data_IF_041582292770
#
_entry.id   IF_041582292770
#
_cell.length_a   1.000
_cell.length_b   1.000
_cell.length_c   1.000
_cell.angle_alpha   90.00
_cell.angle_beta   90.00
_cell.angle_gamma   90.00
#
_symmetry.space_group_name_H-M   'P 1'
#
loop_
_entity.id
_entity.type
_entity.pdbx_description
1 polymer ?
#
# COMPACT_ATOMS: atom_id res chain seq x y z
N UNK A 1 25.33 15.90 -2.05
CA UNK A 1 25.98 16.41 -3.05
C UNK A 1 25.54 16.61 -4.75
N UNK A 2 23.74 17.23 -4.47
CA UNK A 2 23.60 16.93 -5.77
C UNK A 2 24.30 17.95 -6.50
N UNK A 3 24.05 18.76 -7.67
CA UNK A 3 24.91 19.60 -8.25
C UNK A 3 23.35 20.74 -8.03
N UNK A 4 24.08 22.26 -7.60
CA UNK A 4 22.62 23.04 -7.96
C UNK A 4 22.19 23.48 -8.87
N UNK A 5 23.05 23.46 -10.32
CA UNK A 5 22.51 23.49 -11.45
C UNK A 5 21.10 22.38 -12.21
N UNK A 6 21.39 21.34 -11.17
CA UNK A 6 20.57 20.12 -11.68
C UNK A 6 18.98 20.42 -10.80
N UNK A 7 19.11 21.60 -9.76
CA UNK A 7 17.97 21.25 -8.83
C UNK A 7 17.18 22.56 -9.63
N UNK A 8 17.67 24.07 -10.16
CA UNK A 8 16.97 25.02 -10.59
C UNK A 8 16.18 24.21 -12.28
N UNK A 9 16.48 23.24 -12.56
CA UNK A 9 15.85 23.25 -13.62
C UNK A 9 14.60 22.29 -13.26
N UNK A 10 15.19 20.78 -12.27
CA UNK A 10 14.17 19.92 -11.96
C UNK A 10 12.99 20.52 -11.17
N UNK A 11 13.49 21.31 -10.39
CA UNK A 11 12.03 21.88 -9.55
C UNK A 11 10.91 22.41 -10.28
N UNK A 12 11.22 23.33 -11.06
CA UNK A 12 10.29 23.67 -11.95
C UNK A 12 9.29 23.08 -13.18
N UNK A 13 9.99 21.41 -12.54
CA UNK A 13 9.26 21.04 -14.42
C UNK A 13 8.76 20.40 -12.74
N UNK A 14 8.59 19.82 -11.63
CA UNK A 14 8.19 18.96 -10.86
C UNK A 14 6.88 19.63 -10.55
N UNK A 15 6.60 21.04 -9.80
CA UNK A 15 5.57 22.00 -10.18
C UNK A 15 4.64 21.96 -10.75
N UNK A 16 5.16 22.29 -12.62
CA UNK A 16 4.58 22.02 -13.57
C UNK A 16 3.65 21.00 -13.29
N UNK A 17 4.35 19.70 -13.26
CA UNK A 17 3.53 18.10 -13.40
C UNK A 17 2.70 18.19 -12.44
N UNK A 18 3.33 18.48 -10.84
CA UNK A 18 1.85 18.88 -10.16
C UNK A 18 0.40 19.01 -9.95
N UNK A 19 0.96 20.59 -10.64
CA UNK A 19 -0.32 21.47 -11.15
C UNK A 19 -1.00 20.82 -12.30
N UNK A 20 -0.25 20.23 -13.28
CA UNK A 20 -1.30 19.51 -14.65
C UNK A 20 -2.00 18.30 -13.82
N UNK A 21 -1.24 17.48 -13.28
CA UNK A 21 -2.15 16.26 -12.81
C UNK A 21 -3.02 17.02 -11.40
N UNK A 22 -3.14 17.81 -10.96
CA UNK A 22 -3.97 18.59 -9.77
C UNK A 22 -5.18 19.07 -11.04
N UNK A 23 -5.11 19.46 -11.95
CA UNK A 23 -6.30 20.14 -12.60
C UNK A 23 -6.64 18.97 -13.41
N UNK A 24 -6.16 17.65 -13.33
CA UNK A 24 -6.96 16.48 -14.60
C UNK A 24 -8.58 16.36 -13.58
N UNK A 25 -9.50 15.59 -14.61
CA UNK A 25 -11.02 15.82 -13.73
C UNK A 25 -10.59 14.18 -13.32
N UNK A 26 -11.50 14.41 -12.15
CA UNK A 26 -11.89 12.65 -11.12
C UNK A 26 -12.00 11.78 -12.46
N UNK A 27 -11.18 10.86 -11.88
CA UNK A 27 -11.73 9.59 -13.04
C UNK A 27 -13.25 9.00 -12.42
N UNK A 28 -13.24 7.96 -13.37
CA UNK A 28 -15.05 7.40 -13.17
C UNK A 28 -14.64 5.75 -12.36
N UNK A 29 -13.46 5.28 -12.74
CA UNK A 29 -12.88 3.75 -12.61
C UNK A 29 -11.32 3.85 -11.62
N UNK A 30 -12.11 2.79 -11.26
CA UNK A 30 -10.76 2.56 -10.29
C UNK A 30 -9.27 2.58 -10.51
N UNK A 31 -8.76 2.00 -11.64
CA UNK A 31 -7.52 2.11 -12.24
C UNK A 31 -7.34 3.57 -12.43
N UNK A 32 -8.01 4.33 -12.78
CA UNK A 32 -7.85 6.02 -12.94
C UNK A 32 -7.56 6.72 -11.60
N UNK A 33 -8.31 6.25 -10.75
CA UNK A 33 -8.51 6.69 -9.47
C UNK A 33 -7.06 6.05 -8.63
N UNK A 34 -6.82 4.74 -9.10
CA UNK A 34 -5.45 4.39 -8.14
C UNK A 34 -3.85 5.00 -8.85
N UNK A 35 -4.07 5.11 -10.44
CA UNK A 35 -3.40 5.71 -11.14
C UNK A 35 -2.99 7.29 -10.89
N UNK A 36 -4.07 8.03 -10.52
CA UNK A 36 -3.82 9.65 -9.89
C UNK A 36 -3.27 9.69 -8.50
N UNK A 37 -3.94 8.62 -7.83
CA UNK A 37 -3.03 8.71 -6.40
C UNK A 37 -1.26 8.33 -6.32
N UNK A 38 -1.29 7.08 -6.89
CA UNK A 38 0.19 6.96 -7.24
C UNK A 38 0.79 8.01 -7.53
N UNK A 39 0.54 8.40 -8.97
CA UNK A 39 1.35 9.81 -9.25
C UNK A 39 1.42 10.77 -8.30
N UNK A 40 0.57 11.42 -7.46
CA UNK A 40 0.44 12.66 -6.60
C UNK A 40 1.36 12.01 -5.15
N UNK A 41 1.60 10.69 -5.23
CA UNK A 41 2.19 10.06 -4.00
C UNK A 41 3.72 10.13 -4.29
N UNK A 42 3.90 9.72 -5.78
CA UNK A 42 5.30 9.68 -5.90
C UNK A 42 5.83 11.16 -6.08
N UNK A 43 5.12 12.11 -6.28
CA UNK A 43 5.45 13.77 -6.46
C UNK A 43 5.38 14.31 -4.61
N UNK A 44 4.76 13.92 -4.33
CA UNK A 44 4.73 14.22 -2.62
C UNK A 44 5.88 13.90 -2.12
N UNK A 45 6.32 12.56 -2.14
CA UNK A 45 7.31 11.72 -1.65
C UNK A 45 8.70 12.66 -2.02
N UNK A 46 8.58 12.81 -3.33
CA UNK A 46 9.75 13.78 -3.52
C UNK A 46 10.37 14.87 -3.30
N UNK A 47 8.90 15.86 -3.37
CA UNK A 47 9.07 17.21 -2.83
C UNK A 47 9.01 17.25 -1.01
N UNK A 48 8.53 15.98 -0.43
CA UNK A 48 8.81 16.28 1.13
C UNK A 48 9.76 15.86 1.14
N UNK A 49 10.71 15.20 0.67
CA UNK A 49 12.22 14.80 1.38
C UNK A 49 13.71 15.26 0.45
N UNK A 50 12.77 16.51 -0.55
CA UNK A 50 14.08 17.02 -1.51
C UNK A 50 15.21 17.97 -0.44
N UNK A 51 14.61 18.35 0.19
CA UNK A 51 15.56 19.07 1.66
C UNK A 51 15.10 20.94 0.65
N UNK A 52 14.56 21.09 -0.16
CA UNK A 52 14.41 22.60 -0.32
C UNK A 52 13.27 23.06 0.25
N UNK A 53 12.82 24.29 0.76
CA UNK A 53 12.19 24.56 1.74
C UNK A 53 10.78 24.52 0.91
N UNK A 54 11.11 24.84 -1.01
CA UNK A 54 9.85 25.55 -1.81
C UNK A 54 9.27 24.10 -1.75
N UNK A 55 9.64 23.08 -2.33
CA UNK A 55 9.46 21.79 -2.64
C UNK A 55 9.00 20.89 -1.20
N UNK A 56 9.29 21.30 -0.43
CA UNK A 56 8.39 20.88 1.30
C UNK A 56 7.36 21.40 1.11
N UNK A 57 7.02 23.12 0.97
CA UNK A 57 5.69 23.65 0.80
C UNK A 57 5.02 23.13 -0.38
N UNK A 58 5.42 22.54 -1.56
CA UNK A 58 4.67 21.90 -2.07
C UNK A 58 4.11 20.33 -2.00
N UNK A 59 4.93 20.13 -1.06
CA UNK A 59 3.94 18.38 -1.19
C UNK A 59 3.57 18.43 0.33
N UNK A 60 3.58 19.15 1.22
CA UNK A 60 2.95 19.59 1.88
C UNK A 60 1.23 19.95 2.27
N UNK A 61 1.36 20.84 0.82
CA UNK A 61 -0.26 21.21 0.22
C UNK A 61 -0.76 20.07 -0.61
N UNK A 62 0.07 19.13 -0.87
CA UNK A 62 -0.36 18.27 -1.29
C UNK A 62 -1.30 16.77 -0.75
N UNK A 63 -1.17 16.88 0.80
CA UNK A 63 -1.20 16.42 1.53
C UNK A 63 -2.85 16.02 1.94
N UNK A 64 -3.84 17.07 1.93
CA UNK A 64 -4.98 17.56 2.15
C UNK A 64 -5.73 16.79 0.89
N UNK A 65 -5.21 17.00 -0.68
CA UNK A 65 -5.45 16.68 -1.70
C UNK A 65 -5.13 14.92 -1.94
N UNK A 66 -4.23 14.69 -1.87
CA UNK A 66 -3.88 13.03 -1.35
C UNK A 66 -4.86 12.13 -0.48
N UNK A 67 -4.86 12.77 0.78
CA UNK A 67 -6.44 12.45 1.48
C UNK A 67 -7.57 12.12 0.76
N UNK A 68 -7.98 12.97 -0.09
CA UNK A 68 -9.20 12.84 -0.44
C UNK A 68 -9.30 12.11 -1.78
N UNK A 69 -8.15 12.10 -2.52
CA UNK A 69 -8.01 11.20 -3.63
C UNK A 69 -8.12 9.89 -3.25
N UNK A 70 -7.26 9.28 -1.82
CA UNK A 70 -7.34 8.14 -1.11
C UNK A 70 -8.67 7.49 -0.99
N UNK A 71 -9.32 8.23 -0.14
CA UNK A 71 -10.74 8.04 0.30
C UNK A 71 -11.78 8.12 -0.97
N UNK A 72 -11.54 8.41 -1.77
CA UNK A 72 -12.46 8.30 -2.95
C UNK A 72 -11.87 7.01 -3.88
N UNK A 73 -10.39 6.49 -4.25
CA UNK A 73 -9.95 5.41 -4.31
C UNK A 73 -10.76 4.47 -3.43
N UNK A 74 -10.64 4.56 -2.26
CA UNK A 74 -11.31 3.36 -1.74
C UNK A 74 -12.38 3.33 -1.41
N UNK A 75 -13.80 4.37 -1.56
CA UNK A 75 -15.05 4.20 -1.79
C UNK A 75 -15.10 3.25 -3.65
N UNK A 76 -14.51 3.80 -4.30
CA UNK A 76 -14.68 3.09 -5.89
C UNK A 76 -14.57 2.00 -5.69
N UNK A 77 -13.30 1.75 -5.00
CA UNK A 77 -12.89 0.15 -4.80
C UNK A 77 -14.15 -1.10 -3.89
N UNK A 78 -14.83 0.03 -3.12
CA UNK A 78 -15.84 -0.72 -2.57
C UNK A 78 -17.02 -0.70 -3.20
N UNK A 79 -17.48 -0.25 -3.91
CA UNK A 79 -18.43 -0.25 -4.69
C UNK A 79 -18.47 -0.66 -6.17
N UNK A 80 -17.00 -1.07 -6.55
CA UNK A 80 -16.93 -1.80 -7.80
C UNK A 80 -16.64 -3.67 -7.20
N UNK A 81 -16.39 -4.12 -5.69
CA UNK A 81 -16.85 -4.95 -5.12
C UNK A 81 -18.09 -5.31 -5.29
N UNK A 82 -18.78 -4.21 -4.60
CA UNK A 82 -20.01 -4.65 -4.12
C UNK A 82 -21.08 -5.01 -5.73
N UNK A 83 -20.49 -4.53 -6.93
CA UNK A 83 -20.64 -5.60 -8.27
C UNK A 83 -20.58 -6.56 -8.61
N UNK A 84 -19.46 -7.42 -7.87
CA UNK A 84 -19.48 -8.45 -7.51
C UNK A 84 -19.96 -9.67 -7.25
N UNK A 85 -20.63 -8.31 -5.93
CA UNK A 85 -21.42 -8.89 -4.42
C UNK A 85 -22.99 -9.16 -5.45
N UNK A 86 -23.33 -8.27 -5.82
CA UNK A 86 -24.78 -8.34 -6.73
C UNK A 86 -24.92 -8.96 -7.98
N UNK A 87 -23.73 -9.60 -8.35
CA UNK A 87 -23.49 -10.27 -9.46
C UNK A 87 -23.96 -12.21 -8.56
N UNK A 88 -24.06 -12.11 -7.34
CA UNK A 88 -24.32 -13.16 -6.51
C UNK A 88 -25.96 -13.36 -6.19
N UNK A 89 -26.72 -12.34 -6.52
CA UNK A 89 -27.82 -11.91 -6.09
C UNK A 89 -28.81 -12.53 -6.97
N UNK A 90 -28.62 -13.54 -7.59
CA UNK A 90 -29.00 -14.72 -8.69
C UNK A 90 -29.16 -14.58 -10.35
N UNK A 91 -28.54 -14.16 -10.67
CA UNK A 91 -27.87 -14.44 -11.89
C UNK A 91 -25.93 -14.42 -11.86
N UNK A 92 -26.09 -16.14 -11.59
CA UNK A 92 -24.63 -16.58 -11.57
C UNK A 92 -24.23 -16.39 -12.82
N UNK A 93 -22.74 -15.06 -13.05
CA UNK A 93 -22.09 -15.39 -14.52
C UNK A 93 -21.43 -16.70 -14.71
N UNK A 94 -20.98 -16.93 -15.67
CA UNK A 94 -20.00 -18.50 -16.16
C UNK A 94 -18.99 -17.82 -14.54
N UNK A 95 -18.45 -19.16 -13.96
CA UNK A 95 -17.72 -19.16 -13.01
C UNK A 95 -16.19 -18.23 -13.74
N UNK A 96 -16.13 -16.86 -12.66
CA UNK A 96 -14.73 -16.47 -13.49
C UNK A 96 -13.88 -17.03 -13.71
N UNK A 97 -13.16 -16.70 -15.02
CA UNK A 97 -11.81 -17.25 -15.03
C UNK A 97 -11.10 -16.74 -14.50
N UNK A 98 -10.10 -17.86 -13.92
CA UNK A 98 -9.15 -17.64 -12.91
C UNK A 98 -8.19 -16.41 -13.03
N UNK A 99 -8.23 -16.18 -14.46
CA UNK A 99 -7.45 -15.06 -14.88
C UNK A 99 -7.85 -13.50 -14.35
N UNK A 100 -9.32 -13.09 -14.69
CA UNK A 100 -10.03 -12.40 -13.76
C UNK A 100 -10.02 -12.12 -12.68
N UNK A 101 -10.42 -13.17 -11.45
CA UNK A 101 -9.86 -13.29 -10.36
C UNK A 101 -8.90 -12.67 -10.01
N UNK A 102 -8.03 -13.21 -10.70
CA UNK A 102 -6.44 -13.02 -10.28
C UNK A 102 -6.32 -11.30 -10.49
N UNK A 103 -6.47 -10.62 -11.61
CA UNK A 103 -6.46 -9.35 -11.64
C UNK A 103 -7.13 -8.41 -10.97
N UNK A 104 -8.67 -9.01 -10.86
CA UNK A 104 -9.15 -8.34 -9.68
C UNK A 104 -8.64 -8.31 -8.61
N UNK A 105 -7.99 -9.11 -8.10
CA UNK A 105 -7.21 -9.21 -6.65
C UNK A 105 -5.65 -8.25 -6.67
N UNK A 106 -5.18 -8.22 -7.79
CA UNK A 106 -3.99 -7.68 -8.02
C UNK A 106 -4.62 -5.97 -7.95
N UNK A 107 -5.19 -5.14 -8.99
CA UNK A 107 -6.07 -4.11 -8.31
C UNK A 107 -6.55 -4.00 -6.88
N UNK A 108 -7.20 -4.66 -6.29
CA UNK A 108 -7.72 -4.60 -4.99
C UNK A 108 -6.38 -4.77 -4.16
N UNK A 109 -5.60 -5.39 -4.48
CA UNK A 109 -4.03 -5.53 -3.20
C UNK A 109 -3.53 -3.94 -3.71
N UNK A 110 -3.13 -3.87 -4.89
CA UNK A 110 -2.84 -2.68 -5.23
C UNK A 110 -3.45 -1.19 -4.82
N UNK A 111 -4.68 -1.03 -4.54
CA UNK A 111 -5.23 -0.21 -3.72
C UNK A 111 -4.75 -0.17 -2.45
N UNK A 112 -4.49 -1.44 -1.41
CA UNK A 112 -4.67 -1.39 -0.58
C UNK A 112 -2.95 -1.14 0.11
N UNK A 113 -2.07 -1.51 -0.85
CA UNK A 113 -0.60 -1.30 -0.70
C UNK A 113 -0.57 0.25 -0.98
N UNK A 114 -1.11 0.78 -2.03
CA UNK A 114 -1.27 2.70 -2.39
C UNK A 114 -1.60 3.00 -0.85
N UNK A 115 -3.01 2.87 -0.62
CA UNK A 115 -3.15 3.40 0.83
C UNK A 115 -2.22 3.50 1.73
N UNK A 116 -1.75 2.38 2.03
CA UNK A 116 -0.69 1.77 3.17
C UNK A 116 0.64 2.63 2.99
N UNK A 117 1.11 2.41 1.54
CA UNK A 117 2.18 4.14 1.56
C UNK A 117 2.12 5.05 1.72
N UNK A 118 0.85 5.78 1.36
CA UNK A 118 -0.09 6.69 1.44
C UNK A 118 0.58 7.16 2.92
N UNK A 119 -0.34 6.38 4.08
CA UNK A 119 -0.46 6.48 5.36
C UNK A 119 0.42 6.51 5.91
N UNK A 120 1.89 5.56 5.50
CA UNK A 120 3.42 5.53 5.94
C UNK A 120 3.71 6.84 6.07
N UNK A 121 3.81 7.21 4.13
CA UNK A 121 4.83 8.36 4.01
C UNK A 121 4.18 9.83 4.93
N UNK A 122 3.17 10.10 5.26
CA UNK A 122 2.55 11.25 5.86
C UNK A 122 2.83 10.71 7.19
N UNK A 123 2.53 9.99 7.74
CA UNK A 123 2.85 9.87 9.21
C UNK A 123 4.64 10.10 9.66
N UNK A 124 5.43 9.34 8.92
CA UNK A 124 6.94 9.30 8.70
C UNK A 124 7.29 10.83 8.74
N UNK A 125 6.40 11.93 7.82
CA UNK A 125 7.17 13.25 7.51
C UNK A 125 6.30 14.09 8.64
N UNK A 126 4.55 13.76 9.86
CA UNK A 126 4.20 14.41 10.25
C UNK A 126 5.37 13.94 11.97
N UNK A 127 5.54 12.74 11.73
CA UNK A 127 6.19 12.61 12.95
C UNK A 127 8.12 13.28 13.01
N UNK A 128 8.41 13.17 11.60
CA UNK A 128 9.56 14.12 11.71
C UNK A 128 9.49 16.02 11.84
N UNK A 129 8.85 15.84 11.22
CA UNK A 129 8.23 17.22 11.62
C UNK A 129 7.75 17.97 12.82
N UNK A 130 6.71 17.39 13.49
CA UNK A 130 6.32 18.01 14.65
C UNK A 130 5.94 17.05 15.92
N UNK A 131 7.05 15.88 15.63
CA UNK A 131 7.06 15.08 16.79
C UNK A 131 5.89 13.87 17.08
N UNK A 132 4.99 14.52 16.57
CA UNK A 132 3.66 13.31 16.13
C UNK A 132 2.70 13.48 15.03
N UNK A 133 2.17 11.97 15.02
CA UNK A 133 1.71 12.05 13.39
C UNK A 133 -0.34 11.66 14.11
N UNK A 134 -0.97 11.69 13.76
CA UNK A 134 -2.48 11.15 13.27
C UNK A 134 -2.47 10.01 13.32
N UNK A 135 -3.39 9.09 13.88
CA UNK A 135 -3.88 7.78 13.31
C UNK A 135 -4.33 7.82 11.84
N UNK A 136 -3.84 7.35 10.87
CA UNK A 136 -4.78 7.32 9.57
C UNK A 136 -5.78 6.65 9.02
N UNK A 137 -5.95 5.61 10.40
CA UNK A 137 -7.34 4.29 10.15
C UNK A 137 -5.83 2.92 9.51
N UNK A 138 -7.00 2.28 8.84
CA UNK A 138 -6.18 0.94 8.28
C UNK A 138 -7.09 0.88 7.20
N UNK A 139 -6.41 -0.24 6.73
CA UNK A 139 -7.20 -1.20 5.60
C UNK A 139 -6.65 -2.78 5.59
N UNK A 140 -7.59 -3.17 5.67
CA UNK A 140 -6.54 -4.93 5.33
C UNK A 140 -5.58 -5.00 4.48
N UNK A 141 -4.89 -6.11 4.06
CA UNK A 141 -3.81 -6.38 3.59
C UNK A 141 -3.36 -7.84 3.50
N UNK A 142 -2.82 -8.16 2.05
CA UNK A 142 -2.23 -9.54 2.14
C UNK A 142 -0.54 -9.58 2.44
N UNK A 143 -0.13 -10.80 3.65
CA UNK A 143 0.72 -10.91 3.58
C UNK A 143 1.93 -11.47 3.06
N UNK A 144 1.31 -12.84 3.11
CA UNK A 144 1.78 -13.74 2.30
C UNK A 144 2.69 -13.88 1.17
N UNK A 145 4.09 -13.85 1.62
CA UNK A 145 5.11 -14.03 0.43
C UNK A 145 4.58 -15.15 -0.68
N UNK A 146 5.06 -14.74 -2.06
CA UNK A 146 4.97 -15.42 -3.30
C UNK A 146 3.28 -15.24 -3.70
N UNK A 147 2.30 -14.39 -2.69
CA UNK A 147 0.86 -14.31 -3.87
C UNK A 147 0.86 -12.95 -4.63
N UNK A 148 1.79 -11.93 -4.29
CA UNK A 148 2.19 -10.44 -5.20
C UNK A 148 3.04 -10.91 -5.97
N UNK A 149 3.67 -12.06 -6.06
CA UNK A 149 5.10 -12.01 -6.42
C UNK A 149 4.58 -13.24 -8.08
N UNK A 150 3.10 -13.72 -7.69
CA UNK A 150 2.96 -15.04 -8.69
C UNK A 150 2.82 -13.98 -9.92
N UNK A 151 3.61 -14.86 -11.08
CA UNK A 151 3.88 -14.43 -12.85
C UNK A 151 2.28 -14.85 -13.36
N UNK A 152 1.34 -15.75 -12.88
CA UNK A 152 0.01 -16.47 -13.47
C UNK A 152 -0.93 -16.21 -12.75
N UNK A 153 -2.06 -16.20 -12.84
CA UNK A 153 -2.93 -17.33 -12.12
C UNK A 153 -3.52 -18.78 -11.74
N UNK A 154 -2.47 -19.57 -12.33
CA UNK A 154 -2.77 -20.49 -11.91
C UNK A 154 -1.64 -20.66 -11.06
N UNK A 155 -0.07 -19.76 -10.68
CA UNK A 155 0.59 -19.69 -9.42
C UNK A 155 -0.20 -19.20 -8.40
N UNK A 156 -0.68 -18.04 -8.64
CA UNK A 156 -1.20 -17.53 -7.42
C UNK A 156 -2.74 -18.47 -6.73
N UNK A 157 -3.48 -19.07 -7.41
CA UNK A 157 -3.94 -20.25 -7.07
C UNK A 157 -3.60 -21.31 -6.48
N UNK A 158 -2.39 -21.53 -6.95
CA UNK A 158 -1.56 -22.62 -6.37
C UNK A 158 -1.20 -22.47 -4.79
N UNK A 159 -0.59 -21.11 -4.89
CA UNK A 159 -0.31 -20.12 -3.39
C UNK A 159 -1.11 -20.05 -2.60
N UNK A 160 -2.79 -19.43 -2.78
CA UNK A 160 -3.80 -19.22 -2.36
C UNK A 160 -4.19 -20.51 -1.49
N UNK A 161 -3.96 -21.80 -2.42
CA UNK A 161 -4.50 -23.17 -1.84
C UNK A 161 -3.31 -23.60 -0.83
N UNK A 162 -1.84 -23.39 -1.09
CA UNK A 162 -0.88 -24.21 -0.04
C UNK A 162 -1.03 -22.87 1.51
N UNK A 163 -1.39 -22.15 1.42
CA UNK A 163 -1.40 -21.81 2.76
C UNK A 163 -2.05 -20.72 3.35
N UNK A 164 -2.59 -20.16 4.20
CA UNK A 164 -3.41 -18.83 4.63
C UNK A 164 -2.47 -17.81 4.15
N UNK A 165 -3.53 -16.87 3.48
CA UNK A 165 -3.18 -15.78 2.83
C UNK A 165 -2.37 -14.72 3.76
N UNK A 166 -2.73 -14.47 4.79
CA UNK A 166 -1.91 -13.86 5.72
C UNK A 166 -3.06 -12.70 5.41
N UNK A 167 -4.20 -12.71 5.84
CA UNK A 167 -5.11 -11.31 5.07
C UNK A 167 -5.72 -10.56 6.64
N UNK A 168 -4.77 -9.56 6.61
CA UNK A 168 -4.83 -8.87 8.23
C UNK A 168 -5.13 -7.33 8.12
N UNK A 169 -5.65 -6.56 9.38
CA UNK A 169 -6.22 -5.60 9.46
C UNK A 169 -4.44 -4.77 10.04
N UNK A 170 -4.42 -3.44 9.89
CA UNK A 170 -3.00 -2.83 10.63
C UNK A 170 -3.06 -3.03 12.02
N UNK A 171 -4.59 -3.09 12.21
CA UNK A 171 -4.71 -3.18 14.45
C UNK A 171 -3.76 -4.45 14.69
N UNK A 172 -3.78 -5.25 13.73
CA UNK A 172 -3.36 -6.80 13.75
C UNK A 172 -1.87 -7.03 13.27
N UNK A 173 -1.41 -6.05 12.63
CA UNK A 173 0.12 -6.44 12.30
C UNK A 173 1.24 -7.12 12.91
N UNK A 174 1.00 -6.61 14.52
CA UNK A 174 1.91 -7.24 15.52
C UNK A 174 1.48 -8.89 15.38
N UNK A 175 0.44 -9.16 15.14
CA UNK A 175 0.56 -10.90 14.75
C UNK A 175 1.31 -11.47 14.06
N UNK A 176 1.73 -10.99 13.21
CA UNK A 176 3.20 -11.46 12.22
C UNK A 176 3.81 -12.06 12.95
N UNK A 177 4.79 -11.42 13.88
CA UNK A 177 5.76 -11.51 14.79
C UNK A 177 5.25 -13.04 15.50
N UNK A 178 4.28 -13.47 15.95
CA UNK A 178 4.01 -14.64 16.33
C UNK A 178 3.47 -15.91 16.01
N UNK A 179 3.02 -15.33 14.45
CA UNK A 179 2.30 -16.44 13.77
C UNK A 179 3.04 -16.74 12.60
N UNK A 180 3.63 -16.51 12.03
CA UNK A 180 4.81 -16.12 10.68
C UNK A 180 5.77 -16.08 10.79
N UNK A 181 6.76 -17.11 10.08
CA UNK A 181 8.25 -16.57 9.66
C UNK A 181 8.06 -15.87 9.19
N UNK A 182 9.66 -15.14 9.26
CA UNK A 182 10.05 -13.76 8.27
C UNK A 182 10.24 -13.98 7.23
N UNK A 183 10.64 -15.36 6.39
CA UNK A 183 10.42 -15.66 4.98
C UNK A 183 9.16 -15.85 4.89
N UNK A 184 7.69 -16.19 5.34
CA UNK A 184 6.69 -15.94 4.90
C UNK A 184 5.99 -14.80 4.48
N UNK A 185 6.35 -13.37 4.84
CA UNK A 185 6.20 -12.37 4.86
C UNK A 185 6.46 -11.49 3.30
N UNK A 186 5.93 -11.16 2.83
CA UNK A 186 6.49 -10.57 1.78
C UNK A 186 7.43 -9.30 1.87
N UNK A 187 8.08 -9.09 1.12
CA UNK A 187 9.09 -7.74 1.20
C UNK A 187 8.30 -6.42 1.32
N UNK A 188 7.15 -6.36 0.94
CA UNK A 188 6.26 -4.84 1.27
C UNK A 188 5.94 -5.23 3.01
N UNK A 189 5.46 -6.02 3.22
CA UNK A 189 4.92 -5.60 4.57
C UNK A 189 6.26 -5.42 5.68
N UNK A 190 7.54 -6.50 5.48
CA UNK A 190 8.76 -6.34 6.30
C UNK A 190 8.75 -4.68 6.10
N UNK A 191 8.64 -3.84 4.65
CA UNK A 191 9.33 -2.61 4.86
C UNK A 191 8.12 -1.63 5.87
N UNK A 192 6.24 -1.62 5.86
CA UNK A 192 5.53 -1.50 6.37
C UNK A 192 5.44 -2.04 8.10
N UNK A 193 6.05 -2.86 8.57
CA UNK A 193 6.58 -3.51 9.61
C UNK A 193 7.88 -2.73 10.73
N UNK A 194 8.83 -2.47 9.56
CA UNK A 194 10.09 -1.71 9.90
C UNK A 194 9.53 -0.35 10.45
N UNK A 195 8.60 0.33 9.69
CA UNK A 195 8.30 1.51 9.94
C UNK A 195 7.02 2.01 11.26
N UNK A 196 6.37 0.61 11.06
CA UNK A 196 5.26 0.89 12.65
C UNK A 196 6.33 0.61 13.43
N UNK A 197 6.86 -0.67 13.81
CA UNK A 197 7.38 -1.09 14.89
C UNK A 197 9.04 -0.85 15.27
N UNK A 198 9.63 -0.72 13.91
CA UNK A 198 11.06 -0.26 14.26
C UNK A 198 11.67 -1.27 14.27
N UNK A 199 12.70 -1.19 13.56
CA UNK A 199 14.18 -1.98 12.82
C UNK A 199 13.98 -2.99 13.63
N UNK A 200 14.43 -2.37 14.96
CA UNK A 200 15.42 -3.49 16.53
C UNK A 200 14.03 -4.59 16.77
N UNK A 201 12.65 -4.42 16.16
CA UNK A 201 11.35 -5.52 16.40
C UNK A 201 12.12 -6.45 15.16
N UNK A 202 11.89 -5.85 14.17
CA UNK A 202 11.73 -6.71 12.99
C UNK A 202 12.93 -7.71 12.85
N UNK A 203 14.25 -6.75 13.09
CA UNK A 203 15.96 -7.96 13.05
C UNK A 203 15.73 -8.57 14.37
N UNK A 204 15.12 -8.41 15.25
CA UNK A 204 14.54 -9.82 16.64
C UNK A 204 13.94 -10.77 15.82
N UNK A 205 12.70 -10.64 15.18
CA UNK A 205 11.81 -11.38 14.57
C UNK A 205 12.53 -12.41 13.63
N UNK A 206 13.60 -11.22 12.53
CA UNK A 206 14.39 -12.18 11.77
C UNK A 206 15.38 -13.19 12.06
N UNK A 207 15.74 -12.43 13.37
CA UNK A 207 16.74 -13.60 14.32
C UNK A 207 16.52 -14.45 15.25
N UNK A 208 15.22 -14.37 15.34
CA UNK A 208 14.23 -15.41 16.40
C UNK A 208 13.69 -16.68 15.00
N UNK A 209 14.20 -17.44 14.88
CA UNK A 209 14.40 -18.29 13.99
C UNK A 209 13.40 -20.01 14.80
N UNK A 210 12.94 -19.47 15.97
CA UNK A 210 12.55 -20.44 17.41
C UNK A 210 10.74 -20.71 16.75
N UNK A 211 10.63 -21.10 15.80
CA UNK A 211 8.80 -21.96 16.24
C UNK A 211 8.90 -22.93 16.99
N UNK A 212 8.28 -22.54 18.26
CA UNK A 212 8.09 -23.38 19.35
C UNK A 212 7.05 -24.09 19.08
N UNK A 213 7.19 -25.05 18.24
CA UNK A 213 5.52 -26.30 18.15
C UNK A 213 5.18 -26.50 19.73
N UNK A 214 3.90 -26.16 20.31
CA UNK A 214 3.93 -26.15 21.66
C UNK A 214 3.60 -27.96 21.33
N UNK A 215 3.89 -28.58 21.96
CA UNK A 215 4.12 -30.51 22.12
C UNK A 215 2.92 -30.54 22.67
N UNK A 216 1.98 -31.21 21.92
CA UNK A 216 0.90 -31.75 21.94
C UNK A 216 1.43 -33.33 23.10
N UNK A 217 1.55 -32.82 24.21
CA UNK A 217 1.83 -33.97 25.00
C UNK A 217 0.55 -34.74 26.00
N UNK A 218 0.57 -35.85 25.46
CA UNK A 218 -0.48 -36.79 26.34
C UNK A 218 -2.22 -36.87 26.41
#
# INVERSE_FOLDING_TARGET
MKGLANEDLINPIIEERVCKLLDEPTPTNLSGHLVRVQSLLVYQIICLFDGDIHQRSIGEKCIPTLALWSSQMLECARISSEYIQLAQGGYRPPEPREETVWKAWILAESVRRTWMMRATIVSVYELLKDGQSSCPGGVKFTARAGLWEASSAQSWVAACQQQDVLFLSGVDANRLFLQARPNEVDGFMHYILTVIFGSDAVMTWASSTGFTQAGTTG
#
